data_IF_539326523572
#
_entry.id   IF_539326523572
#
_cell.length_a   1.000
_cell.length_b   1.000
_cell.length_c   1.000
_cell.angle_alpha   90.00
_cell.angle_beta   90.00
_cell.angle_gamma   90.00
#
_symmetry.space_group_name_H-M   'P 1'
#
loop_
_entity.id
_entity.type
_entity.pdbx_description
1 polymer ?
#
# COMPACT_ATOMS: atom_id res chain seq x y z
N UNK A 1 -72.81 -57.60 -3.15
CA UNK A 1 -73.32 -59.04 -3.34
C UNK A 1 -72.71 -58.67 -4.93
N UNK A 2 -73.14 -57.97 -5.77
CA UNK A 2 -72.61 -58.22 -7.31
C UNK A 2 -71.05 -57.81 -7.71
N UNK A 3 -70.45 -56.96 -6.45
CA UNK A 3 -69.07 -56.19 -6.18
C UNK A 3 -68.17 -57.56 -5.96
N UNK A 4 -68.01 -58.47 -5.54
CA UNK A 4 -67.41 -59.68 -5.07
C UNK A 4 -67.84 -60.70 -6.22
N UNK A 5 -68.97 -60.71 -7.11
CA UNK A 5 -68.92 -61.69 -8.15
C UNK A 5 -67.77 -61.39 -9.22
N UNK A 6 -67.17 -60.26 -9.34
CA UNK A 6 -66.55 -60.08 -10.59
C UNK A 6 -65.12 -59.72 -9.96
N UNK A 7 -64.88 -60.56 -9.20
CA UNK A 7 -63.48 -60.44 -8.78
C UNK A 7 -62.10 -60.67 -9.69
N UNK A 8 -62.69 -61.63 -10.89
CA UNK A 8 -62.01 -62.05 -11.86
C UNK A 8 -61.92 -61.25 -13.20
N UNK A 9 -62.65 -60.23 -13.95
CA UNK A 9 -62.44 -59.01 -14.72
C UNK A 9 -63.69 -57.58 -13.97
N UNK A 10 -63.07 -56.68 -14.29
CA UNK A 10 -63.48 -55.78 -14.25
C UNK A 10 -64.09 -55.42 -15.38
N UNK A 11 -65.80 -55.71 -14.83
CA UNK A 11 -66.88 -55.36 -16.08
C UNK A 11 -67.67 -54.03 -16.05
N UNK A 12 -67.37 -53.46 -16.76
CA UNK A 12 -68.69 -52.56 -17.30
C UNK A 12 -69.33 -52.12 -16.20
N UNK A 13 -70.15 -50.85 -15.77
CA UNK A 13 -71.24 -50.60 -15.37
C UNK A 13 -72.41 -51.14 -15.76
N UNK A 14 -72.37 -51.05 -16.95
CA UNK A 14 -73.93 -51.66 -17.79
C UNK A 14 -74.05 -53.49 -17.95
N UNK A 15 -72.75 -53.74 -18.09
CA UNK A 15 -72.50 -55.37 -17.76
C UNK A 15 -72.95 -56.17 -16.59
N UNK A 16 -72.32 -55.27 -15.49
CA UNK A 16 -73.04 -55.84 -14.00
C UNK A 16 -74.24 -55.84 -13.56
N UNK A 17 -74.92 -54.94 -14.20
CA UNK A 17 -76.37 -54.77 -13.97
C UNK A 17 -77.15 -55.84 -15.12
N UNK A 18 -76.84 -56.07 -16.18
CA UNK A 18 -77.00 -57.39 -17.67
C UNK A 18 -77.08 -58.28 -16.49
N UNK A 19 -75.67 -58.78 -15.79
CA UNK A 19 -75.44 -59.95 -15.44
C UNK A 19 -76.25 -60.22 -14.08
N UNK A 20 -76.48 -59.22 -13.18
CA UNK A 20 -77.16 -59.00 -12.04
C UNK A 20 -78.84 -59.93 -12.27
N UNK A 21 -79.37 -58.69 -13.26
CA UNK A 21 -80.86 -59.16 -13.58
C UNK A 21 -80.96 -60.43 -14.44
N UNK A 22 -79.81 -61.06 -14.96
CA UNK A 22 -79.72 -62.83 -15.68
C UNK A 22 -79.57 -63.95 -14.40
N UNK A 23 -78.71 -63.63 -13.31
CA UNK A 23 -78.47 -64.18 -12.27
C UNK A 23 -79.94 -64.26 -11.49
N UNK A 24 -81.05 -62.93 -11.46
CA UNK A 24 -81.91 -63.15 -10.47
C UNK A 24 -83.16 -63.92 -10.99
N UNK A 25 -82.85 -63.43 -12.41
CA UNK A 25 -84.45 -64.15 -13.41
C UNK A 25 -83.98 -65.47 -14.04
N UNK A 26 -82.70 -65.98 -14.23
CA UNK A 26 -82.27 -67.29 -15.41
C UNK A 26 -81.93 -68.37 -14.23
N UNK A 27 -82.95 -69.27 -14.00
CA UNK A 27 -82.69 -70.31 -13.13
C UNK A 27 -81.33 -70.95 -13.63
N UNK A 28 -81.80 -71.61 -15.10
CA UNK A 28 -80.74 -72.42 -15.86
C UNK A 28 -79.16 -71.96 -16.36
N UNK A 29 -79.08 -70.58 -15.97
CA UNK A 29 -77.92 -69.15 -15.79
C UNK A 29 -77.26 -69.66 -14.67
N UNK A 30 -78.37 -69.77 -13.52
CA UNK A 30 -77.77 -70.22 -11.85
C UNK A 30 -77.05 -71.20 -11.90
N UNK A 31 -77.83 -72.36 -12.36
CA UNK A 31 -77.24 -73.90 -12.33
C UNK A 31 -76.17 -74.15 -13.12
N UNK A 32 -75.92 -73.39 -14.27
CA UNK A 32 -74.63 -73.71 -14.52
C UNK A 32 -73.29 -72.91 -14.02
N UNK A 33 -73.95 -71.57 -13.87
CA UNK A 33 -72.59 -71.42 -12.74
C UNK A 33 -72.40 -72.34 -11.07
N UNK A 34 -73.21 -72.87 -10.91
CA UNK A 34 -72.83 -73.44 -9.44
C UNK A 34 -72.15 -74.48 -9.78
N UNK A 35 -72.38 -75.28 -10.93
CA UNK A 35 -71.22 -76.45 -11.46
C UNK A 35 -69.88 -75.67 -11.88
N UNK A 36 -69.66 -74.95 -11.98
CA UNK A 36 -68.51 -74.10 -12.41
C UNK A 36 -67.82 -73.15 -11.66
N UNK A 37 -68.70 -72.91 -10.56
CA UNK A 37 -67.23 -71.88 -9.21
C UNK A 37 -68.12 -72.40 -8.29
N UNK A 38 -67.31 -72.28 -7.02
CA UNK A 38 -66.83 -72.96 -6.09
C UNK A 38 -67.26 -71.70 -5.02
N UNK A 39 -67.86 -71.75 -3.39
CA UNK A 39 -67.71 -71.21 -2.55
C UNK A 39 -66.78 -69.99 -2.32
N UNK A 40 -65.32 -70.81 -2.18
CA UNK A 40 -64.25 -69.99 -1.95
C UNK A 40 -63.88 -68.92 -3.14
N UNK A 41 -64.18 -69.44 -4.57
CA UNK A 41 -63.77 -68.20 -5.99
C UNK A 41 -64.89 -66.93 -5.65
N UNK A 42 -66.19 -67.15 -4.88
CA UNK A 42 -67.08 -66.17 -5.27
C UNK A 42 -67.38 -65.85 -3.67
N UNK A 43 -66.41 -66.39 -3.07
CA UNK A 43 -66.98 -66.41 -1.49
C UNK A 43 -68.48 -66.24 -1.08
N UNK A 44 -68.48 -66.75 0.25
CA UNK A 44 -69.83 -66.88 0.87
C UNK A 44 -71.19 -65.99 0.65
N UNK A 45 -71.15 -65.05 0.48
CA UNK A 45 -72.22 -63.86 0.43
C UNK A 45 -72.97 -64.00 -1.45
N UNK A 46 -71.49 -64.37 -2.67
CA UNK A 46 -71.71 -64.39 -3.71
C UNK A 46 -72.25 -66.24 -3.96
N UNK A 47 -71.68 -66.75 -3.40
CA UNK A 47 -72.15 -68.43 -3.01
C UNK A 47 -73.72 -68.65 -2.68
N UNK A 48 -73.90 -67.95 -1.38
CA UNK A 48 -75.59 -67.66 -0.75
C UNK A 48 -76.56 -67.03 -2.24
N UNK A 49 -76.43 -65.91 -2.86
CA UNK A 49 -77.07 -65.39 -4.05
C UNK A 49 -77.10 -66.48 -4.75
N UNK A 50 -76.55 -67.22 -5.79
CA UNK A 50 -76.44 -67.99 -6.72
C UNK A 50 -76.91 -69.30 -6.20
N UNK A 51 -76.54 -70.05 -4.90
CA UNK A 51 -77.58 -71.24 -4.79
C UNK A 51 -78.54 -71.17 -4.42
N UNK A 52 -79.11 -69.84 -3.75
CA UNK A 52 -80.30 -69.87 -3.12
C UNK A 52 -80.72 -71.07 -2.17
N UNK A 53 -80.57 -71.20 -1.28
CA UNK A 53 -80.66 -72.73 -0.45
C UNK A 53 -81.71 -71.73 0.53
N UNK A 54 -83.23 -72.82 1.26
CA UNK A 54 -83.78 -71.94 2.08
C UNK A 54 -83.93 -71.21 3.17
N UNK A 55 -84.42 -69.76 2.93
CA UNK A 55 -83.91 -68.54 4.27
C UNK A 55 -82.75 -68.07 3.50
N UNK A 56 -81.89 -68.62 2.54
CA UNK A 56 -80.94 -67.11 2.30
C UNK A 56 -80.80 -66.03 2.02
N UNK A 57 -81.78 -65.50 1.75
CA UNK A 57 -81.93 -63.83 2.08
C UNK A 57 -81.77 -63.61 3.58
N UNK A 58 -82.60 -64.05 4.41
CA UNK A 58 -82.16 -64.18 6.21
C UNK A 58 -80.53 -64.07 6.16
N UNK A 59 -80.34 -65.07 6.05
CA UNK A 59 -78.54 -65.65 5.88
C UNK A 59 -77.71 -64.40 5.42
N UNK A 60 -78.42 -64.05 4.09
CA UNK A 60 -77.46 -62.94 3.20
C UNK A 60 -77.34 -61.52 4.09
N UNK A 61 -78.78 -61.24 4.83
CA UNK A 61 -79.09 -60.03 5.26
C UNK A 61 -78.06 -60.35 6.70
N UNK A 62 -77.90 -61.52 7.47
CA UNK A 62 -77.17 -60.82 8.77
C UNK A 62 -75.78 -60.94 8.47
N UNK A 63 -75.34 -62.03 7.23
CA UNK A 63 -73.95 -61.37 6.91
C UNK A 63 -73.70 -60.12 6.13
N UNK A 64 -74.23 -59.47 5.45
CA UNK A 64 -74.41 -58.48 5.25
C UNK A 64 -74.10 -57.01 6.05
N UNK A 65 -75.07 -57.03 7.10
CA UNK A 65 -75.29 -56.80 7.84
C UNK A 65 -74.16 -56.52 9.02
N UNK A 66 -73.42 -58.13 9.06
CA UNK A 66 -72.73 -57.83 9.82
C UNK A 66 -70.94 -57.54 9.62
N UNK A 67 -71.04 -57.09 8.27
CA UNK A 67 -69.99 -56.51 7.08
C UNK A 67 -69.82 -55.33 7.43
N UNK A 68 -71.41 -54.27 7.30
CA UNK A 68 -71.27 -52.84 7.25
C UNK A 68 -71.57 -52.56 8.71
N UNK A 69 -71.30 -53.51 10.00
CA UNK A 69 -71.27 -52.88 11.16
C UNK A 69 -70.06 -53.35 11.67
N UNK A 70 -68.78 -53.23 10.49
CA UNK A 70 -67.68 -52.81 11.07
C UNK A 70 -66.98 -51.67 10.83
N UNK A 71 -67.53 -50.31 11.59
CA UNK A 71 -66.89 -49.22 11.32
C UNK A 71 -65.12 -49.09 12.12
N UNK A 72 -64.41 -50.06 12.41
CA UNK A 72 -63.38 -49.89 13.23
C UNK A 72 -62.17 -50.09 12.62
N UNK A 73 -61.98 -51.00 10.93
CA UNK A 73 -61.30 -50.71 10.41
C UNK A 73 -61.09 -50.26 9.39
N UNK A 74 -61.89 -49.19 8.74
CA UNK A 74 -61.73 -48.47 8.18
C UNK A 74 -60.98 -47.11 8.62
N UNK A 75 -61.94 -46.74 9.77
CA UNK A 75 -61.13 -45.68 10.55
C UNK A 75 -59.40 -45.75 11.36
N UNK A 76 -59.61 -46.85 11.56
CA UNK A 76 -58.25 -46.77 12.14
C UNK A 76 -56.71 -46.82 11.15
N UNK A 77 -56.76 -47.76 10.07
CA UNK A 77 -56.18 -47.45 8.94
C UNK A 77 -56.14 -45.98 8.40
N UNK A 78 -56.84 -45.33 8.22
CA UNK A 78 -57.65 -44.00 7.79
C UNK A 78 -56.42 -42.97 8.83
N UNK A 79 -56.65 -43.34 10.11
CA UNK A 79 -55.94 -42.31 11.10
C UNK A 79 -54.14 -42.97 10.82
N UNK A 80 -53.91 -44.28 10.56
CA UNK A 80 -52.23 -44.56 10.23
C UNK A 80 -51.55 -44.13 9.28
N UNK A 81 -52.77 -43.85 8.08
CA UNK A 81 -51.86 -43.32 6.68
C UNK A 81 -52.12 -42.07 6.90
N UNK A 82 -52.74 -41.14 7.19
CA UNK A 82 -52.82 -39.91 7.77
C UNK A 82 -51.44 -39.62 8.45
N UNK A 83 -51.27 -40.09 9.65
CA UNK A 83 -50.02 -40.05 10.78
C UNK A 83 -48.68 -40.04 9.62
N UNK A 84 -48.35 -41.46 9.00
CA UNK A 84 -47.70 -41.64 7.70
C UNK A 84 -47.44 -40.14 6.60
N UNK A 85 -48.54 -39.64 6.33
CA UNK A 85 -48.73 -38.46 5.20
C UNK A 85 -47.98 -37.48 6.05
N UNK A 86 -48.48 -37.61 7.17
CA UNK A 86 -47.85 -36.11 7.58
C UNK A 86 -46.35 -36.36 8.17
N UNK A 87 -46.21 -37.44 8.78
CA UNK A 87 -44.69 -38.04 8.92
C UNK A 87 -43.78 -37.66 7.85
N UNK A 88 -44.24 -38.36 6.54
CA UNK A 88 -43.66 -38.20 5.04
C UNK A 88 -43.44 -36.78 4.88
N UNK A 89 -44.77 -35.91 4.99
CA UNK A 89 -44.71 -34.44 4.70
C UNK A 89 -43.61 -33.61 5.35
N UNK A 90 -43.44 -34.01 7.53
CA UNK A 90 -42.47 -33.33 7.99
C UNK A 90 -41.21 -33.81 7.59
N UNK A 91 -40.84 -34.87 7.03
CA UNK A 91 -39.86 -35.25 6.60
C UNK A 91 -38.96 -34.69 5.61
N UNK A 92 -40.01 -34.49 4.22
CA UNK A 92 -39.73 -33.22 3.10
C UNK A 92 -39.49 -32.35 3.72
N UNK A 93 -39.66 -31.54 4.29
CA UNK A 93 -39.87 -30.38 4.91
C UNK A 93 -38.45 -30.13 5.15
N UNK A 94 -37.98 -31.27 6.11
CA UNK A 94 -36.68 -31.00 7.59
C UNK A 94 -35.76 -31.34 5.96
N UNK A 95 -35.94 -31.84 4.94
CA UNK A 95 -34.97 -32.52 3.90
C UNK A 95 -34.99 -31.36 2.95
N UNK A 96 -35.83 -30.30 2.56
CA UNK A 96 -35.24 -29.55 1.76
C UNK A 96 -34.85 -28.20 2.35
N UNK A 97 -34.81 -27.86 3.97
CA UNK A 97 -34.35 -26.94 4.52
C UNK A 97 -33.34 -27.14 4.69
N UNK A 98 -32.51 -28.51 4.81
CA UNK A 98 -31.19 -29.21 4.67
C UNK A 98 -30.72 -28.61 3.39
N UNK A 99 -30.87 -28.96 2.52
CA UNK A 99 -30.70 -29.10 0.95
C UNK A 99 -30.77 -26.96 1.14
N UNK A 100 -31.46 -26.50 1.26
CA UNK A 100 -31.44 -24.89 1.07
C UNK A 100 -29.97 -24.28 2.20
N UNK A 101 -29.92 -24.74 3.50
CA UNK A 101 -29.45 -24.80 3.94
C UNK A 101 -27.37 -25.11 3.88
N UNK A 102 -27.39 -26.45 3.08
CA UNK A 102 -26.53 -26.54 2.29
C UNK A 102 -26.13 -26.05 0.98
N UNK A 103 -26.78 -25.41 0.17
CA UNK A 103 -26.87 -24.46 -1.11
C UNK A 103 -26.22 -23.36 -0.33
N UNK A 104 -26.65 -22.83 0.73
CA UNK A 104 -26.30 -21.41 1.23
C UNK A 104 -24.81 -21.26 1.90
N UNK A 105 -24.72 -22.48 2.28
CA UNK A 105 -23.20 -22.89 2.85
C UNK A 105 -22.13 -22.75 1.77
N UNK A 106 -22.25 -23.85 0.25
CA UNK A 106 -21.73 -23.85 -0.74
C UNK A 106 -21.37 -22.69 -1.05
N UNK A 107 -22.74 -21.86 -1.31
CA UNK A 107 -22.14 -20.49 -1.80
C UNK A 107 -21.31 -19.24 -0.97
N UNK A 108 -21.38 -19.34 0.12
CA UNK A 108 -20.57 -19.12 1.18
C UNK A 108 -19.52 -19.36 1.53
N UNK A 109 -18.98 -20.99 0.77
CA UNK A 109 -17.68 -21.42 1.06
C UNK A 109 -17.14 -20.87 -0.57
N UNK A 110 -17.80 -20.53 -1.41
CA UNK A 110 -17.38 -20.30 -3.04
C UNK A 110 -16.67 -19.03 -2.73
N UNK A 111 -17.76 -18.45 -2.48
CA UNK A 111 -17.27 -16.64 -2.45
C UNK A 111 -16.49 -16.45 -1.85
N UNK A 112 -16.14 -17.34 -0.44
CA UNK A 112 -15.05 -17.17 0.42
C UNK A 112 -13.59 -17.41 -0.57
N UNK A 113 -13.60 -19.02 -1.45
CA UNK A 113 -12.72 -19.14 -1.94
C UNK A 113 -12.13 -17.87 -3.48
N UNK A 114 -13.39 -17.67 -3.83
CA UNK A 114 -12.83 -16.37 -5.36
C UNK A 114 -12.48 -15.75 -4.13
N UNK A 115 -12.76 -15.17 -3.46
CA UNK A 115 -11.86 -13.80 -2.46
C UNK A 115 -10.40 -14.06 -1.97
N UNK A 116 -10.11 -15.15 -1.40
CA UNK A 116 -9.01 -15.57 -0.97
C UNK A 116 -8.02 -16.34 -2.66
N UNK A 117 -8.96 -16.59 -3.24
CA UNK A 117 -8.12 -16.63 -4.45
C UNK A 117 -7.71 -15.20 -5.06
N UNK A 118 -8.62 -14.05 -5.16
CA UNK A 118 -8.06 -12.82 -5.15
C UNK A 118 -7.05 -12.42 -4.81
N UNK A 119 -6.84 -12.24 -3.00
CA UNK A 119 -6.41 -12.33 -2.06
C UNK A 119 -4.67 -13.36 -2.47
N UNK A 120 -4.42 -14.23 -2.74
CA UNK A 120 -3.41 -14.74 -3.36
C UNK A 120 -2.73 -14.57 -4.52
N UNK A 121 -4.12 -13.86 -5.56
CA UNK A 121 -3.23 -13.23 -6.78
C UNK A 121 -2.51 -11.85 -6.51
N UNK A 122 -3.33 -10.97 -5.81
CA UNK A 122 -2.80 -9.58 -5.08
C UNK A 122 -1.82 -9.81 -4.42
N UNK A 123 -1.21 -10.64 -3.64
CA UNK A 123 0.20 -10.82 -2.53
C UNK A 123 1.16 -11.58 -3.54
N UNK A 124 0.64 -12.51 -4.47
CA UNK A 124 1.99 -13.18 -5.53
C UNK A 124 2.38 -11.69 -6.44
N UNK A 125 1.36 -10.84 -6.96
CA UNK A 125 1.84 -9.68 -7.65
C UNK A 125 2.63 -9.11 -7.15
N UNK A 126 1.93 -8.51 -5.88
CA UNK A 126 3.15 -7.98 -4.87
C UNK A 126 4.40 -8.66 -4.87
N UNK A 127 4.86 -10.03 -4.40
CA UNK A 127 5.98 -10.59 -4.13
C UNK A 127 6.77 -10.15 -5.95
N UNK A 128 6.28 -10.74 -7.04
CA UNK A 128 6.83 -10.31 -7.88
C UNK A 128 7.58 -9.05 -8.02
N UNK A 129 6.89 -7.81 -7.67
CA UNK A 129 6.79 -6.36 -8.55
C UNK A 129 8.32 -6.50 -7.05
N UNK A 130 7.98 -6.45 -5.44
CA UNK A 130 9.38 -6.93 -4.29
C UNK A 130 10.27 -7.40 -5.02
N UNK A 131 10.61 -8.71 -5.73
CA UNK A 131 11.47 -9.24 -6.23
C UNK A 131 12.32 -8.47 -7.43
N UNK A 132 11.81 -7.59 -7.72
CA UNK A 132 12.12 -7.01 -9.35
C UNK A 132 12.55 -5.95 -8.66
N UNK A 133 12.32 -5.33 -7.22
CA UNK A 133 12.75 -4.15 -7.04
C UNK A 133 14.03 -4.84 -5.99
N UNK A 134 14.30 -5.65 -5.46
CA UNK A 134 15.52 -6.61 -4.88
C UNK A 134 16.49 -6.19 -5.76
N UNK A 135 16.18 -7.18 -7.07
CA UNK A 135 17.24 -7.47 -8.03
C UNK A 135 17.64 -6.01 -8.85
N UNK A 136 16.76 -5.06 -8.83
CA UNK A 136 17.26 -3.71 -9.31
C UNK A 136 18.43 -3.34 -8.57
N UNK A 137 17.71 -2.94 -7.23
CA UNK A 137 18.87 -2.80 -5.76
C UNK A 137 20.23 -3.51 -5.78
N UNK A 138 19.91 -4.60 -5.82
CA UNK A 138 21.09 -5.15 -5.89
C UNK A 138 21.72 -5.15 -7.19
N UNK A 139 21.78 -5.37 -8.64
CA UNK A 139 22.47 -4.56 -9.47
C UNK A 139 23.07 -3.16 -9.09
N UNK A 140 22.16 -2.07 -8.65
CA UNK A 140 22.47 -0.56 -8.80
C UNK A 140 23.85 -0.33 -7.41
N UNK A 141 23.44 -1.52 -6.53
CA UNK A 141 24.87 -1.34 -5.63
C UNK A 141 26.15 -2.34 -5.87
N UNK A 142 25.72 -3.26 -6.61
CA UNK A 142 27.08 -4.01 -7.37
C UNK A 142 27.51 -2.83 -8.37
N UNK A 143 26.96 -2.21 -9.06
CA UNK A 143 27.71 -0.89 -9.91
C UNK A 143 27.89 0.10 -9.40
N UNK A 144 27.25 0.48 -7.95
CA UNK A 144 28.20 1.62 -7.25
C UNK A 144 29.54 1.38 -6.39
N UNK A 145 29.35 0.05 -5.53
CA UNK A 145 30.47 -0.56 -5.67
C UNK A 145 31.58 -0.81 -6.76
N UNK A 146 31.29 -1.44 -7.63
CA UNK A 146 32.42 -0.68 -8.88
C UNK A 146 33.11 0.24 -8.72
N UNK A 147 31.94 1.58 -9.01
CA UNK A 147 32.58 3.04 -9.17
C UNK A 147 33.42 3.32 -8.27
N UNK A 148 33.11 2.91 -6.51
CA UNK A 148 33.37 3.17 -5.66
C UNK A 148 35.04 2.87 -6.07
N UNK A 149 34.90 1.35 -5.93
CA UNK A 149 36.48 1.00 -6.09
C UNK A 149 37.31 1.75 -7.08
N UNK A 150 37.05 2.27 -8.38
CA UNK A 150 37.29 2.71 -9.21
C UNK A 150 37.78 4.13 -9.17
N UNK A 151 36.84 4.89 -8.05
CA UNK A 151 37.49 6.12 -7.70
C UNK A 151 38.40 5.78 -6.63
N UNK A 152 38.20 4.74 -5.47
CA UNK A 152 39.66 4.71 -4.80
C UNK A 152 40.89 4.83 -5.37
N UNK A 153 40.74 3.81 -6.79
CA UNK A 153 42.04 3.35 -7.12
C UNK A 153 42.68 4.73 -8.01
N UNK A 154 42.03 5.79 -8.27
CA UNK A 154 42.00 6.91 -9.23
C UNK A 154 42.78 7.87 -7.66
N UNK A 155 42.03 7.49 -6.78
CA UNK A 155 42.73 9.00 -5.62
C UNK A 155 44.02 7.90 -5.09
N UNK A 156 44.52 6.84 -5.16
CA UNK A 156 45.55 6.43 -5.12
C UNK A 156 46.31 6.65 -5.61
N UNK A 157 46.31 6.49 -7.59
CA UNK A 157 47.46 6.72 -8.94
C UNK A 157 47.36 8.14 -8.99
N UNK A 158 46.73 9.63 -8.05
CA UNK A 158 46.67 11.11 -8.20
C UNK A 158 47.48 11.33 -6.70
N UNK A 159 47.59 10.47 -5.42
CA UNK A 159 47.93 10.42 -4.15
C UNK A 159 49.41 10.64 -4.98
N UNK A 160 49.66 9.09 -5.82
CA UNK A 160 51.10 8.78 -5.76
C UNK A 160 52.03 9.90 -7.28
N UNK A 161 50.78 10.52 -7.87
CA UNK A 161 51.59 11.36 -9.09
C UNK A 161 51.85 12.73 -7.97
N UNK A 162 51.34 13.11 -6.79
CA UNK A 162 51.29 14.40 -6.01
C UNK A 162 52.29 13.86 -5.52
N UNK A 163 52.43 13.08 -4.81
CA UNK A 163 54.25 12.74 -4.32
C UNK A 163 55.13 13.15 -5.25
N UNK A 164 54.94 12.43 -6.88
CA UNK A 164 56.33 12.49 -7.68
C UNK A 164 56.58 13.76 -7.76
N UNK A 165 55.45 14.22 -8.25
CA UNK A 165 55.91 16.25 -8.27
C UNK A 165 56.41 16.85 -6.98
N UNK A 166 56.29 16.84 -5.87
CA UNK A 166 56.45 17.30 -5.06
C UNK A 166 57.74 16.89 -4.53
N UNK A 167 58.22 15.17 -5.28
CA UNK A 167 59.78 15.33 -5.10
C UNK A 167 60.56 15.89 -5.59
N UNK A 168 60.07 16.24 -7.13
CA UNK A 168 60.95 17.03 -8.24
C UNK A 168 60.71 18.41 -7.82
N UNK A 169 59.86 19.05 -7.46
CA UNK A 169 59.49 20.47 -7.16
C UNK A 169 60.86 20.56 -5.94
N UNK A 170 60.93 19.72 -4.97
CA UNK A 170 61.61 19.83 -3.71
C UNK A 170 63.86 19.56 -5.05
N UNK A 171 63.71 18.57 -5.53
CA UNK A 171 64.79 18.39 -6.78
C UNK A 171 65.19 20.22 -7.24
N UNK A 172 64.23 20.55 -8.13
CA UNK A 172 64.50 21.79 -8.62
C UNK A 172 64.55 23.55 -7.58
N UNK A 173 64.08 23.03 -6.57
CA UNK A 173 64.29 24.25 -5.54
C UNK A 173 65.79 24.10 -4.76
N UNK A 174 66.09 22.44 -4.56
CA UNK A 174 67.72 22.38 -4.33
C UNK A 174 68.58 22.87 -5.40
N UNK A 175 68.42 22.65 -6.05
CA UNK A 175 69.33 23.03 -7.37
C UNK A 175 69.13 25.12 -8.07
N UNK A 176 68.04 25.44 -7.31
CA UNK A 176 68.09 27.33 -7.52
C UNK A 176 69.21 27.78 -7.38
N UNK A 177 69.78 28.16 -7.79
CA UNK A 177 70.96 29.56 -6.92
C UNK A 177 70.07 30.02 -5.88
N UNK A 178 70.68 30.04 -4.75
CA UNK A 178 70.35 30.98 -4.10
C UNK A 178 70.15 32.20 -4.44
N UNK A 179 69.10 33.03 -4.58
CA UNK A 179 69.06 34.51 -5.26
C UNK A 179 69.91 35.49 -4.14
N UNK A 180 71.08 35.84 -4.68
CA UNK A 180 71.65 36.94 -3.90
C UNK A 180 70.71 37.81 -3.14
N UNK A 181 71.08 38.32 -2.08
CA UNK A 181 70.17 39.26 -1.21
C UNK A 181 70.21 40.49 -2.47
N UNK A 182 68.73 41.24 -2.69
CA UNK A 182 68.26 42.22 -3.52
C UNK A 182 69.51 43.51 -3.50
N UNK A 183 70.22 44.07 -4.65
CA UNK A 183 70.90 45.19 -4.11
C UNK A 183 70.30 45.74 -3.75
N UNK A 184 70.30 47.07 -2.69
CA UNK A 184 69.94 48.11 -2.37
C UNK A 184 69.24 48.86 -3.75
N UNK A 185 68.27 48.79 -4.09
CA UNK A 185 67.76 49.46 -5.09
C UNK A 185 66.25 48.63 -5.50
N UNK A 186 66.28 47.46 -5.12
CA UNK A 186 64.72 46.68 -6.03
C UNK A 186 63.90 47.09 -4.21
N UNK A 187 62.82 48.37 -5.11
CA UNK A 187 61.61 48.75 -4.03
C UNK A 187 60.76 47.35 -3.57
N UNK A 188 61.16 46.65 -2.38
CA UNK A 188 60.70 45.38 -2.04
C UNK A 188 58.77 45.34 -1.87
N UNK A 189 58.59 46.98 -2.03
CA UNK A 189 57.40 47.34 -2.23
C UNK A 189 56.20 46.40 -3.29
N UNK A 190 57.37 47.23 -4.13
CA UNK A 190 57.07 46.67 -5.73
C UNK A 190 56.74 45.34 -5.67
N UNK A 191 57.75 44.46 -5.55
CA UNK A 191 58.02 43.28 -5.39
C UNK A 191 56.51 42.51 -4.48
N UNK A 192 56.29 43.26 -3.48
CA UNK A 192 54.93 42.94 -2.76
C UNK A 192 53.89 43.13 -3.32
N UNK A 193 53.66 44.55 -4.25
CA UNK A 193 52.49 44.71 -4.96
C UNK A 193 52.56 43.26 -5.93
N UNK A 194 53.45 43.08 -7.31
CA UNK A 194 53.48 42.19 -7.93
C UNK A 194 52.75 40.54 -7.12
N UNK A 195 53.58 40.69 -5.98
CA UNK A 195 53.02 39.27 -5.44
C UNK A 195 51.61 39.47 -5.27
N UNK A 196 51.24 40.48 -4.38
CA UNK A 196 50.00 40.53 -3.97
C UNK A 196 48.89 40.33 -5.16
N UNK A 197 49.23 41.15 -6.24
CA UNK A 197 48.76 40.86 -7.62
C UNK A 197 48.66 39.57 -7.82
N UNK A 198 49.63 38.94 -8.11
CA UNK A 198 49.81 36.75 -8.51
C UNK A 198 48.83 36.26 -7.62
N UNK A 199 49.26 36.51 -6.62
CA UNK A 199 48.04 36.15 -5.21
C UNK A 199 46.45 35.86 -5.99
N UNK A 200 46.43 37.23 -5.95
CA UNK A 200 44.84 37.56 -6.29
C UNK A 200 44.09 36.69 -7.58
N UNK A 201 45.06 37.14 -8.66
CA UNK A 201 45.22 36.04 -9.90
C UNK A 201 44.96 34.70 -10.05
N UNK A 202 45.53 34.32 -8.65
CA UNK A 202 46.10 32.67 -8.75
C UNK A 202 44.53 32.30 -7.59
N UNK A 203 44.01 33.07 -6.89
CA UNK A 203 42.92 33.16 -6.45
C UNK A 203 41.36 33.28 -7.50
N UNK A 204 41.88 34.27 -8.56
CA UNK A 204 40.46 33.90 -9.26
C UNK A 204 40.82 32.79 -10.44
N UNK A 205 42.15 32.25 -10.41
CA UNK A 205 41.67 31.23 -11.33
C UNK A 205 41.21 29.98 -10.25
N UNK A 206 42.38 30.11 -9.07
CA UNK A 206 41.61 28.68 -8.25
C UNK A 206 39.94 28.77 -7.54
N UNK A 207 39.84 30.11 -7.68
CA UNK A 207 37.89 30.43 -7.56
C UNK A 207 37.05 29.64 -8.49
N UNK A 208 37.47 29.85 -10.22
CA UNK A 208 37.21 29.20 -11.34
C UNK A 208 37.13 27.56 -10.90
N UNK A 209 38.53 27.01 -10.01
CA UNK A 209 38.39 25.37 -9.32
C UNK A 209 37.76 25.18 -8.43
N UNK A 210 37.13 26.05 -7.53
CA UNK A 210 36.50 25.65 -6.59
C UNK A 210 35.16 25.65 -7.23
N UNK A 211 34.81 25.52 -8.37
CA UNK A 211 33.70 24.01 -9.09
C UNK A 211 33.63 22.76 -8.77
N UNK A 212 35.48 22.60 -8.30
CA UNK A 212 35.13 20.76 -7.66
C UNK A 212 35.88 20.84 -6.30
N UNK A 213 35.11 21.72 -5.59
CA UNK A 213 35.07 21.84 -3.89
C UNK A 213 34.23 20.31 -3.38
N UNK A 214 35.51 19.06 -3.73
CA UNK A 214 35.00 17.60 -3.06
C UNK A 214 36.37 17.68 -1.95
N UNK A 215 37.35 18.42 -1.64
CA UNK A 215 38.28 18.09 -0.81
C UNK A 215 38.70 18.85 -0.06
N UNK A 216 38.34 18.99 0.82
CA UNK A 216 39.00 20.14 1.88
C UNK A 216 38.16 19.38 3.50
N UNK A 217 39.02 19.08 4.39
CA UNK A 217 39.31 18.81 5.58
C UNK A 217 38.56 20.23 6.54
N UNK A 218 37.32 20.14 7.28
CA UNK A 218 37.14 20.94 8.65
C UNK A 218 38.45 21.71 9.36
N UNK A 219 38.78 23.07 8.70
CA UNK A 219 39.35 24.01 9.89
C UNK A 219 38.52 24.93 10.86
N UNK A 220 38.49 24.93 12.40
CA UNK A 220 38.06 25.67 12.74
C UNK A 220 38.23 27.07 12.84
N UNK A 221 37.73 27.76 11.77
CA UNK A 221 37.81 29.53 12.06
C UNK A 221 36.47 30.00 12.66
N UNK A 222 36.64 30.40 13.96
CA UNK A 222 35.18 30.73 14.33
C UNK A 222 35.06 32.63 13.90
N UNK A 223 33.61 32.79 13.53
CA UNK A 223 33.33 33.23 12.63
C UNK A 223 32.86 34.64 13.41
N UNK A 224 32.58 35.89 13.37
CA UNK A 224 32.04 36.79 14.44
C UNK A 224 30.64 37.08 13.65
N UNK A 225 29.84 37.12 14.96
CA UNK A 225 28.56 37.43 14.16
C UNK A 225 28.00 38.88 13.46
N UNK A 226 27.13 38.35 12.65
CA UNK A 226 26.54 39.34 12.07
C UNK A 226 25.01 40.13 12.34
N UNK A 227 25.19 39.65 13.42
CA UNK A 227 23.74 40.77 13.98
C UNK A 227 24.09 41.84 14.29
N UNK A 228 23.08 42.78 14.16
CA UNK A 228 23.69 44.50 14.44
C UNK A 228 23.57 44.67 15.54
N UNK A 229 24.87 45.06 16.95
CA UNK A 229 24.64 45.41 18.38
C UNK A 229 23.47 45.94 18.82
N UNK A 230 22.50 45.12 19.93
CA UNK A 230 21.76 45.14 20.54
C UNK A 230 20.19 44.67 20.11
N UNK A 231 20.47 43.45 19.15
CA UNK A 231 19.28 43.07 18.75
C UNK A 231 19.85 41.50 19.53
N UNK A 232 18.49 41.20 19.71
CA UNK A 232 18.86 39.31 20.96
C UNK A 232 18.67 38.49 19.39
N UNK A 233 19.73 37.76 19.55
CA UNK A 233 19.34 36.40 18.43
C UNK A 233 18.03 35.51 18.57
N UNK A 234 17.81 34.97 17.34
CA UNK A 234 16.61 34.42 17.47
C UNK A 234 15.48 34.57 17.48
N UNK A 235 15.07 35.87 17.16
CA UNK A 235 13.79 36.86 16.77
C UNK A 235 13.40 36.88 15.86
N UNK A 236 12.29 37.26 15.20
CA UNK A 236 12.33 37.56 14.22
C UNK A 236 12.33 39.00 13.16
N UNK A 237 13.05 39.72 14.56
CA UNK A 237 13.79 41.14 14.24
C UNK A 237 15.16 40.72 14.06
N UNK A 238 15.88 39.88 14.44
CA UNK A 238 17.02 39.13 14.18
C UNK A 238 17.37 38.71 12.91
N UNK A 239 16.16 37.87 12.61
CA UNK A 239 15.95 37.21 11.15
C UNK A 239 15.73 38.21 10.25
N UNK A 240 15.42 39.22 10.07
CA UNK A 240 15.29 40.38 9.40
C UNK A 240 16.46 41.28 8.91
N UNK A 241 16.92 41.87 10.41
CA UNK A 241 18.46 42.16 10.22
C UNK A 241 19.55 40.73 9.56
N UNK A 242 19.86 39.86 9.81
CA UNK A 242 20.36 39.23 9.09
C UNK A 242 20.47 38.92 7.70
N UNK A 243 19.18 38.72 6.98
CA UNK A 243 18.82 38.59 5.64
C UNK A 243 19.20 39.86 4.74
N UNK A 244 19.19 40.98 5.29
CA UNK A 244 19.51 42.04 4.75
C UNK A 244 21.14 42.43 4.87
N UNK A 245 21.56 41.31 5.38
CA UNK A 245 23.47 41.81 5.48
C UNK A 245 23.85 41.61 3.81
N UNK A 246 24.68 42.37 3.42
CA UNK A 246 24.71 42.79 2.12
C UNK A 246 26.02 41.24 1.62
N UNK A 247 25.45 40.52 0.59
CA UNK A 247 26.24 39.75 0.33
C UNK A 247 25.68 38.55 0.80
N UNK A 248 25.27 38.06 2.29
CA UNK A 248 24.57 37.08 2.78
C UNK A 248 24.20 36.01 1.88
N UNK A 249 24.42 34.97 2.63
CA UNK A 249 24.57 33.21 2.14
C UNK A 249 23.35 32.77 2.78
N UNK A 250 21.90 31.82 3.12
CA UNK A 250 21.20 31.74 3.77
C UNK A 250 21.49 29.73 3.56
N UNK A 251 21.91 29.18 4.59
CA UNK A 251 21.69 27.73 4.34
C UNK A 251 20.40 27.43 4.72
N UNK A 252 19.53 26.48 3.83
CA UNK A 252 18.32 26.26 4.19
C UNK A 252 18.07 24.46 4.58
N UNK A 253 17.63 24.23 5.46
CA UNK A 253 17.26 22.92 5.98
C UNK A 253 15.90 22.63 5.19
N UNK A 254 16.01 22.24 4.37
CA UNK A 254 14.76 21.90 3.12
C UNK A 254 13.32 21.78 3.54
N UNK A 255 13.58 20.35 4.10
CA UNK A 255 12.64 19.49 4.54
C UNK A 255 11.96 19.96 6.32
N UNK A 256 13.02 20.42 6.73
CA UNK A 256 12.63 20.81 8.36
C UNK A 256 11.43 22.04 8.11
N UNK A 257 12.01 23.06 7.38
CA UNK A 257 11.12 24.19 6.80
C UNK A 257 10.00 23.53 6.15
N UNK A 258 9.57 22.63 5.27
CA UNK A 258 8.18 22.61 4.26
C UNK A 258 7.90 21.91 5.29
N UNK A 259 7.71 20.53 5.69
CA UNK A 259 7.09 19.66 6.95
C UNK A 259 6.31 20.51 8.33
N UNK A 260 6.70 21.67 8.42
CA UNK A 260 6.21 22.74 9.27
C UNK A 260 5.00 23.38 9.01
N UNK A 261 4.66 23.53 7.29
CA UNK A 261 3.61 24.44 6.72
C UNK A 261 2.67 23.66 5.62
N UNK A 262 3.64 23.05 4.98
CA UNK A 262 3.20 21.91 3.87
C UNK A 262 2.91 20.30 4.05
N UNK A 263 3.60 19.65 5.01
CA UNK A 263 3.44 18.19 5.34
C UNK A 263 2.51 17.24 4.23
N UNK A 264 1.56 18.20 4.08
CA UNK A 264 0.24 17.31 3.75
C UNK A 264 1.06 17.42 1.81
N UNK A 265 1.54 18.18 1.44
CA UNK A 265 1.52 18.41 -0.11
C UNK A 265 2.41 17.68 -0.72
N UNK A 266 2.70 17.02 -1.87
CA UNK A 266 3.66 16.49 -2.44
C UNK A 266 4.93 17.02 -2.29
N UNK A 267 6.15 16.25 -2.42
CA UNK A 267 7.36 16.57 -2.12
C UNK A 267 8.14 17.18 -2.96
N UNK A 268 7.45 17.26 -4.55
CA UNK A 268 7.62 18.19 -5.47
C UNK A 268 6.80 19.61 -5.07
N UNK A 269 5.76 20.09 -4.89
CA UNK A 269 4.95 20.95 -4.29
C UNK A 269 5.37 21.28 -3.18
N UNK A 270 6.29 21.18 -2.11
CA UNK A 270 6.59 21.52 -1.19
C UNK A 270 8.11 22.78 -1.68
N UNK A 271 8.71 21.22 -2.37
CA UNK A 271 10.36 22.06 -2.84
C UNK A 271 9.92 23.21 -3.52
N UNK A 272 8.70 22.99 -4.75
CA UNK A 272 9.02 24.55 -5.72
C UNK A 272 8.06 25.68 -4.60
N UNK A 273 7.41 25.19 -3.86
CA UNK A 273 6.48 26.55 -2.85
C UNK A 273 7.34 26.97 -2.10
N UNK A 274 8.69 26.53 -1.54
CA UNK A 274 9.88 26.87 -0.36
C UNK A 274 10.78 27.70 -1.71
N UNK A 275 11.08 27.08 -2.44
CA UNK A 275 12.28 28.27 -3.26
C UNK A 275 11.68 29.36 -4.03
N UNK A 276 10.14 29.23 -5.05
CA UNK A 276 9.49 30.63 -5.26
C UNK A 276 9.36 31.74 -4.29
N UNK A 277 9.26 31.29 -2.49
CA UNK A 277 9.15 32.06 -1.80
C UNK A 277 10.56 32.46 -1.47
N UNK A 278 11.60 31.71 -1.52
CA UNK A 278 12.64 32.43 -0.89
C UNK A 278 13.34 33.05 -2.19
N UNK A 279 13.04 33.34 -3.86
CA UNK A 279 13.03 33.60 -5.01
C UNK A 279 12.47 35.07 -4.36
N UNK A 280 11.17 35.49 -3.97
CA UNK A 280 10.64 36.40 -3.67
C UNK A 280 11.57 37.61 -2.62
N UNK A 281 11.80 36.60 -1.72
CA UNK A 281 12.95 37.12 -0.56
C UNK A 281 14.19 37.64 -0.72
N UNK A 282 15.03 36.72 -1.60
CA UNK A 282 16.05 37.13 -2.53
C UNK A 282 16.06 38.49 -2.88
N UNK A 283 15.15 38.78 -4.52
CA UNK A 283 14.60 39.46 -5.08
C UNK A 283 14.55 41.32 -4.25
N UNK A 284 14.54 40.86 -2.83
CA UNK A 284 13.71 42.37 -2.00
C UNK A 284 14.90 42.34 -1.12
N UNK A 285 15.63 41.54 -0.90
CA UNK A 285 17.13 41.75 0.43
C UNK A 285 18.22 41.58 -0.48
N UNK A 286 18.37 40.74 -1.26
CA UNK A 286 19.65 40.71 -2.02
C UNK A 286 20.31 39.32 -1.20
N UNK A 287 19.78 38.85 -0.19
CA UNK A 287 20.30 37.67 0.22
C UNK A 287 19.90 36.44 -0.95
N UNK A 288 21.42 35.39 -1.08
CA UNK A 288 21.10 34.53 -1.84
C UNK A 288 21.02 33.39 -0.79
N UNK A 289 19.66 32.37 -0.99
CA UNK A 289 19.64 30.81 -0.42
C UNK A 289 19.95 29.93 -1.33
N UNK A 290 20.64 28.78 -0.09
CA UNK A 290 21.10 27.71 -0.45
C UNK A 290 20.64 26.48 -0.03
N UNK A 291 19.29 25.99 -0.17
CA UNK A 291 18.51 25.04 0.30
C UNK A 291 18.88 24.20 0.19
N UNK A 292 18.98 22.80 0.81
CA UNK A 292 19.48 21.49 1.12
C UNK A 292 18.35 20.15 1.37
N UNK A 293 18.50 20.16 0.37
CA UNK A 293 17.50 18.51 0.25
C UNK A 293 18.33 17.35 0.69
N UNK A 294 17.07 16.89 1.38
CA UNK A 294 17.73 15.10 1.85
C UNK A 294 18.22 14.20 0.60
N UNK A 295 18.81 13.17 0.69
CA UNK A 295 19.47 12.72 -0.77
C UNK A 295 18.28 12.05 -1.58
N UNK A 296 18.48 11.92 -2.60
CA UNK A 296 17.63 11.08 -3.82
C UNK A 296 18.93 10.67 -4.52
N UNK A 297 18.76 9.27 -5.32
CA UNK A 297 19.68 8.59 -6.01
C UNK A 297 20.88 9.39 -7.06
N UNK A 298 20.16 10.61 -6.94
CA UNK A 298 21.41 11.68 -7.95
C UNK A 298 21.57 12.88 -7.07
N UNK A 299 22.62 13.27 -6.33
CA UNK A 299 23.52 14.28 -5.78
C UNK A 299 23.35 15.51 -7.19
N UNK A 300 23.03 16.57 -6.48
CA UNK A 300 23.51 17.89 -7.09
C UNK A 300 22.87 19.68 -7.07
N UNK A 301 23.24 19.70 -8.03
CA UNK A 301 23.00 21.45 -7.77
C UNK A 301 22.20 21.90 -8.57
N UNK A 302 20.89 22.65 -8.37
CA UNK A 302 20.33 23.28 -9.51
C UNK A 302 20.11 25.05 -9.09
N UNK A 303 20.83 25.52 -9.72
CA UNK A 303 20.79 26.86 -9.89
C UNK A 303 19.87 28.10 -10.75
N UNK A 304 18.94 28.65 -10.58
CA UNK A 304 18.30 28.77 -11.35
C UNK A 304 18.55 30.53 -11.83
N UNK A 305 19.86 31.09 -10.61
CA UNK A 305 19.60 32.55 -10.87
C UNK A 305 19.36 33.66 -10.15
N UNK A 306 18.03 33.23 -9.41
CA UNK A 306 17.22 33.93 -9.15
C UNK A 306 17.31 34.38 -8.06
N UNK A 307 19.15 34.03 -7.14
CA UNK A 307 19.20 33.92 -5.79
C UNK A 307 18.92 32.77 -5.05
N UNK A 308 18.13 31.71 -5.77
CA UNK A 308 17.97 30.61 -4.68
C UNK A 308 18.72 29.70 -5.66
N UNK A 309 19.59 28.72 -4.63
CA UNK A 309 20.05 27.28 -5.37
C UNK A 309 19.78 26.02 -4.57
N UNK A 310 19.40 25.14 -5.05
CA UNK A 310 19.15 23.93 -4.23
C UNK A 310 20.17 22.69 -4.49
N UNK A 311 20.37 22.37 -3.37
CA UNK A 311 21.60 21.30 -3.07
C UNK A 311 20.95 20.04 -2.68
N UNK A 312 20.80 19.19 -3.52
CA UNK A 312 20.36 17.71 -3.64
C UNK A 312 21.99 16.63 -2.72
N UNK A 313 21.41 15.96 -1.45
CA UNK A 313 22.92 15.38 -0.91
C UNK A 313 22.83 14.14 -1.43
N UNK A 314 24.15 13.36 -1.50
CA UNK A 314 23.50 12.08 -1.86
C UNK A 314 23.30 11.45 -1.03
N UNK A 315 22.76 10.65 -1.75
CA UNK A 315 21.58 9.36 -0.88
C UNK A 315 21.81 8.80 0.63
N UNK A 316 23.81 8.68 0.61
CA UNK A 316 23.55 8.44 2.11
C UNK A 316 24.40 9.82 3.12
N UNK A 317 23.89 10.93 2.77
CA UNK A 317 24.61 11.90 3.32
C UNK A 317 22.84 12.71 3.66
N UNK A 318 22.53 12.64 5.16
CA UNK A 318 21.58 13.75 5.46
C UNK A 318 22.11 15.54 5.24
N UNK A 319 21.03 16.28 5.12
CA UNK A 319 20.75 17.02 4.77
C UNK A 319 21.92 18.18 5.77
N UNK A 320 21.58 17.81 6.69
CA UNK A 320 22.43 18.72 8.12
C UNK A 320 23.37 18.58 8.64
N UNK A 321 24.13 17.15 7.73
CA UNK A 321 25.75 16.70 7.78
C UNK A 321 26.39 17.37 6.84
N UNK A 322 25.85 18.14 5.45
CA UNK A 322 25.94 18.45 4.79
C UNK A 322 25.98 20.36 4.76
N UNK A 323 24.82 20.63 5.27
CA UNK A 323 24.78 22.20 6.15
C UNK A 323 26.32 22.19 7.17
N UNK A 324 26.32 21.12 8.26
CA UNK A 324 27.24 21.83 8.99
C UNK A 324 29.08 21.36 8.17
N UNK A 325 28.90 20.70 7.48
CA UNK A 325 30.12 20.69 6.33
C UNK A 325 30.37 21.93 5.49
N UNK A 326 29.41 22.64 5.07
CA UNK A 326 29.42 23.97 4.61
C UNK A 326 29.46 24.94 5.17
N UNK A 327 28.86 25.00 6.42
CA UNK A 327 28.75 25.82 7.57
C UNK A 327 30.82 25.69 8.10
N UNK A 328 31.41 24.85 8.01
CA UNK A 328 32.68 24.50 9.13
C UNK A 328 33.62 25.08 7.30
N UNK A 329 33.29 24.93 6.18
CA UNK A 329 34.10 24.47 4.93
C UNK A 329 34.67 26.37 4.35
N UNK A 330 33.13 26.92 4.51
CA UNK A 330 33.16 28.02 3.64
C UNK A 330 33.71 29.04 3.99
N UNK A 331 34.87 29.87 4.07
CA UNK A 331 35.95 31.03 4.10
C UNK A 331 35.91 32.25 4.04
N UNK A 332 35.15 32.89 4.58
CA UNK A 332 35.10 34.59 4.09
C UNK A 332 33.77 35.26 3.52
N UNK A 333 32.75 34.68 3.47
CA UNK A 333 31.03 34.90 2.92
C UNK A 333 30.24 35.07 4.48
N UNK A 334 29.79 36.32 4.74
CA UNK A 334 28.61 36.37 5.69
C UNK A 334 27.33 35.46 5.64
N UNK A 335 28.06 34.29 6.22
CA UNK A 335 26.98 32.83 6.19
C UNK A 335 25.90 32.91 7.41
N UNK A 336 24.55 32.66 7.21
CA UNK A 336 23.79 31.96 7.90
C UNK A 336 23.15 30.97 8.26
N UNK A 337 22.60 30.33 9.08
CA UNK A 337 21.94 28.94 8.54
C UNK A 337 20.49 29.18 9.55
N UNK A 338 19.59 28.49 8.48
CA UNK A 338 17.99 28.40 8.94
C UNK A 338 17.72 26.80 9.42
N UNK A 339 17.48 26.77 10.53
CA UNK A 339 17.28 25.42 10.63
C UNK A 339 16.38 25.53 12.25
N UNK A 340 15.17 24.62 12.33
CA UNK A 340 15.06 24.32 14.18
C UNK A 340 15.60 23.00 14.79
N UNK A 341 16.31 22.17 13.71
CA UNK A 341 17.06 21.53 14.24
C UNK A 341 18.47 21.62 15.52
N UNK A 342 18.40 20.98 16.25
CA UNK A 342 18.79 21.54 17.50
C UNK A 342 20.11 20.96 16.69
N UNK A 343 20.73 19.85 16.60
CA UNK A 343 22.12 19.35 15.93
C UNK A 343 22.69 20.67 15.17
N UNK A 344 22.07 20.81 14.30
CA UNK A 344 22.17 21.93 13.38
C UNK A 344 22.73 23.41 13.88
N UNK A 345 21.79 23.71 14.41
CA UNK A 345 22.22 24.80 15.52
C UNK A 345 23.03 24.75 16.42
N UNK A 346 23.24 24.12 16.71
CA UNK A 346 24.82 23.79 17.79
C UNK A 346 25.51 23.60 17.37
N UNK A 347 25.97 23.05 15.44
CA UNK A 347 26.82 22.85 15.55
C UNK A 347 27.27 24.20 14.36
N UNK A 348 26.33 25.38 13.69
CA UNK A 348 26.40 25.79 12.97
C UNK A 348 27.22 27.02 14.31
N UNK A 349 26.91 27.40 15.21
CA UNK A 349 27.42 28.45 16.45
C UNK A 349 28.34 27.59 17.09
N UNK A 350 29.09 26.76 16.85
CA UNK A 350 30.21 25.98 17.24
C UNK A 350 31.38 26.30 16.61
N UNK A 351 30.59 27.17 14.97
CA UNK A 351 31.70 27.44 13.76
C UNK A 351 31.60 29.29 13.94
N UNK A 352 30.82 29.58 14.71
CA UNK A 352 30.53 30.72 14.96
C UNK A 352 29.51 31.50 13.77
N UNK A 353 28.58 30.94 12.98
CA UNK A 353 27.13 31.17 12.28
C UNK A 353 26.11 31.19 12.88
N UNK A 354 25.63 32.45 12.66
CA UNK A 354 24.34 32.52 13.08
C UNK A 354 23.56 32.28 12.45
N UNK A 355 21.99 31.75 13.52
CA UNK A 355 20.94 30.93 13.24
C UNK A 355 19.54 31.76 13.01
N UNK A 356 18.87 31.18 12.07
CA UNK A 356 17.87 31.43 11.74
C UNK A 356 16.38 30.42 12.20
N UNK A 357 15.43 30.76 12.99
CA UNK A 357 15.07 29.67 13.32
C UNK A 357 13.85 29.54 12.19
N UNK A 358 13.37 28.31 11.94
CA UNK A 358 12.71 27.98 10.72
C UNK A 358 11.47 28.69 10.75
N UNK A 359 10.77 29.03 12.04
CA UNK A 359 9.64 29.62 11.85
C UNK A 359 9.38 31.19 11.61
N UNK A 360 11.08 31.96 11.76
CA UNK A 360 11.25 32.98 11.96
C UNK A 360 11.13 33.58 10.19
N UNK A 361 12.00 32.22 9.75
CA UNK A 361 12.32 32.53 8.08
C UNK A 361 11.10 32.50 7.61
N UNK A 362 9.78 31.39 7.81
CA UNK A 362 8.50 30.98 7.55
C UNK A 362 7.94 32.68 7.82
N UNK A 363 7.88 33.23 8.35
CA UNK A 363 7.59 34.51 8.36
C UNK A 363 8.21 35.27 7.84
N UNK A 364 9.57 35.67 7.86
CA UNK A 364 9.97 36.68 6.65
C UNK A 364 9.45 36.33 5.02
N UNK A 365 8.93 34.91 4.87
CA UNK A 365 7.98 34.54 3.39
C UNK A 365 6.81 34.62 3.35
N UNK A 366 5.78 35.19 4.17
CA UNK A 366 4.63 34.82 4.58
C UNK A 366 4.33 34.00 4.80
N UNK A 367 4.53 33.26 5.40
CA UNK A 367 3.87 32.02 5.91
C UNK A 367 3.77 31.80 7.24
N UNK A 368 2.89 31.29 7.50
CA UNK A 368 2.64 30.92 9.79
C UNK A 368 2.43 29.71 9.26
N UNK A 369 3.23 28.94 10.35
CA UNK A 369 2.93 27.72 10.77
C UNK A 369 1.36 27.51 11.70
N UNK A 370 1.07 26.28 10.97
CA UNK A 370 -0.80 25.74 12.09
C UNK A 370 -0.03 25.93 13.35
N UNK A 371 -1.02 26.54 14.49
CA UNK A 371 -0.88 26.56 15.77
C UNK A 371 -0.73 25.13 16.31
#
# INVERSE_FOLDING_TARGET
AVERLASFVRLPRPARDTVRRRVDEDESFRTWLLEHLDEQEVGRLGWLWLSRPEGWERTLAELVGAATDDPVTETAGDARWRRRLDGARRAAERAEQRAVRAEERVAELSARLEELETEVATWRARARTAEEEVRSLTEERARAVRSLKQLEARHRDLAAERRRLDERLAELDGRAPRVPELPDGVDARRLRADLARLRRHLRDVLGVLADLDDIVEPGAVRRRSLLPPGIVAETPEAAEALVRVPGVIVLVDGYNVTRRVWEDRPLGEQRAELHRRLATLAARTGARFEIVWDGVEAAGVADTGDGVREIFTAADVEADDEILRRAAVRLGDALVVASNDRRVRDGARAVGVDVIASDDLLGLIGVTPPS
#
